data_IF_407499990242
#
_entry.id   IF_407499990242
#
_cell.length_a   1.000
_cell.length_b   1.000
_cell.length_c   1.000
_cell.angle_alpha   90.00
_cell.angle_beta   90.00
_cell.angle_gamma   90.00
#
_symmetry.space_group_name_H-M   'P 1'
#
loop_
_entity.id
_entity.type
_entity.pdbx_description
1 polymer ?
#
# COMPACT_ATOMS: atom_id res chain seq x y z
N UNK A 1 -19.72 35.49 6.17
CA UNK A 1 -19.99 34.53 5.70
C UNK A 1 -21.71 34.49 5.73
N UNK A 2 -22.89 34.41 4.40
CA UNK A 2 -24.25 34.45 4.48
C UNK A 2 -24.60 33.28 3.98
N UNK A 3 -25.93 32.83 4.48
CA UNK A 3 -26.23 31.61 3.68
C UNK A 3 -27.32 32.49 2.42
N UNK A 4 -27.56 31.85 1.53
CA UNK A 4 -28.44 32.26 0.33
C UNK A 4 -29.88 31.67 0.23
N UNK A 5 -29.80 29.81 0.53
CA UNK A 5 -30.86 29.59 0.44
C UNK A 5 -30.33 28.33 1.47
N UNK A 6 -31.84 27.46 1.79
CA UNK A 6 -31.64 25.96 2.65
C UNK A 6 -33.01 25.43 1.58
N UNK A 7 -32.11 23.58 1.81
CA UNK A 7 -33.59 22.36 1.16
C UNK A 7 -33.69 22.79 -0.18
N UNK A 8 -32.62 23.25 -1.36
CA UNK A 8 -32.59 23.40 -1.98
C UNK A 8 -31.67 22.23 -2.61
N UNK A 9 -31.80 21.61 -4.14
CA UNK A 9 -30.50 20.98 -4.53
C UNK A 9 -29.14 21.97 -5.24
N UNK A 10 -28.43 21.17 -4.74
CA UNK A 10 -26.86 21.76 -4.35
C UNK A 10 -25.87 20.94 -5.38
N UNK A 11 -24.93 21.83 -5.72
CA UNK A 11 -23.53 21.24 -6.71
C UNK A 11 -22.47 20.75 -5.64
N UNK A 12 -22.46 19.61 -5.55
CA UNK A 12 -21.26 18.75 -4.70
C UNK A 12 -20.32 18.73 -5.49
N UNK A 13 -19.23 19.54 -5.75
CA UNK A 13 -18.09 18.92 -6.65
C UNK A 13 -18.28 18.12 -7.99
N UNK A 14 -19.11 18.39 -8.51
CA UNK A 14 -20.12 18.06 -10.12
C UNK A 14 -20.96 16.82 -10.12
N UNK A 15 -21.65 16.51 -8.48
CA UNK A 15 -22.61 15.89 -8.06
C UNK A 15 -23.83 17.17 -7.67
N UNK A 16 -24.99 16.65 -7.85
CA UNK A 16 -26.21 17.48 -7.61
C UNK A 16 -26.93 16.30 -6.69
N UNK A 17 -26.97 17.23 -5.47
CA UNK A 17 -27.73 16.99 -4.05
C UNK A 17 -28.66 17.60 -3.76
N UNK A 18 -30.00 16.52 -3.70
CA UNK A 18 -31.45 16.66 -3.39
C UNK A 18 -31.37 17.00 -1.88
N UNK A 19 -32.27 17.98 -1.52
CA UNK A 19 -32.91 16.92 0.30
C UNK A 19 -33.63 15.98 0.03
N UNK A 20 -32.80 14.95 0.99
CA UNK A 20 -33.34 13.91 1.46
C UNK A 20 -32.21 12.97 0.89
N UNK A 21 -31.65 13.11 0.22
CA UNK A 21 -30.54 12.10 -0.46
C UNK A 21 -29.62 11.82 0.68
N UNK A 22 -29.96 10.49 0.69
CA UNK A 22 -28.61 9.81 1.67
C UNK A 22 -27.43 10.06 1.33
N UNK A 23 -26.55 10.69 2.62
CA UNK A 23 -25.33 10.59 2.84
C UNK A 23 -24.26 9.49 3.57
N UNK A 24 -23.62 8.39 2.80
CA UNK A 24 -22.76 7.43 3.40
C UNK A 24 -21.08 7.89 3.51
N UNK A 25 -20.89 8.39 4.62
CA UNK A 25 -19.15 8.63 4.72
C UNK A 25 -18.65 7.55 5.93
N UNK A 26 -17.16 7.46 5.06
CA UNK A 26 -16.55 6.24 5.71
C UNK A 26 -14.67 7.02 6.01
N UNK A 27 -14.10 6.29 6.13
CA UNK A 27 -12.12 6.68 5.66
C UNK A 27 -12.34 6.51 4.60
N UNK A 28 -12.97 5.94 3.70
CA UNK A 28 -12.60 6.41 2.10
C UNK A 28 -12.71 7.18 1.49
N UNK A 29 -14.43 7.98 1.93
CA UNK A 29 -14.50 9.23 1.31
C UNK A 29 -15.89 9.24 1.50
N UNK A 30 -17.30 9.76 0.83
CA UNK A 30 -17.99 10.59 1.12
C UNK A 30 -18.92 9.86 -0.39
N UNK A 31 -20.56 9.09 -0.50
CA UNK A 31 -21.31 8.98 -1.70
C UNK A 31 -22.55 9.66 -0.99
N UNK A 32 -22.80 10.32 -2.32
CA UNK A 32 -24.06 10.37 -2.39
C UNK A 32 -25.66 9.35 -2.95
N UNK A 33 -27.00 9.19 -2.03
CA UNK A 33 -27.45 8.11 -2.85
C UNK A 33 -28.80 8.99 -2.82
N UNK A 34 -28.95 9.24 -4.11
CA UNK A 34 -30.28 9.54 -4.28
C UNK A 34 -31.24 8.95 -3.57
N UNK A 35 -32.49 9.66 -2.83
CA UNK A 35 -33.61 9.35 -2.82
C UNK A 35 -34.57 7.94 -2.85
N UNK A 36 -34.53 8.29 -4.06
CA UNK A 36 -35.13 6.76 -4.71
C UNK A 36 -34.63 5.96 -5.48
N UNK A 37 -33.15 5.77 -5.21
CA UNK A 37 -32.51 4.69 -5.77
C UNK A 37 -31.93 4.12 -4.13
N UNK A 38 -32.16 4.58 -3.23
CA UNK A 38 -31.79 4.12 -1.66
C UNK A 38 -31.78 2.11 -1.70
N UNK A 39 -32.99 1.93 -1.35
CA UNK A 39 -33.19 0.54 -1.45
C UNK A 39 -32.50 -0.20 -2.43
N UNK A 40 -32.33 0.10 -3.78
CA UNK A 40 -31.43 -0.75 -4.60
C UNK A 40 -30.27 -0.73 -4.58
N UNK A 41 -29.56 0.50 -3.89
CA UNK A 41 -28.01 0.84 -3.34
C UNK A 41 -27.84 -0.16 -1.97
N UNK A 42 -28.94 -0.34 -1.45
CA UNK A 42 -28.64 -1.15 0.02
C UNK A 42 -28.58 -2.88 -0.59
N UNK A 43 -29.46 -3.36 -1.46
CA UNK A 43 -29.67 -4.72 -1.84
C UNK A 43 -28.39 -4.71 -2.27
N UNK A 44 -27.90 -4.26 -3.67
CA UNK A 44 -27.00 -4.48 -3.96
C UNK A 44 -25.77 -4.31 -3.61
N UNK A 45 -25.72 -3.59 -2.26
CA UNK A 45 -24.61 -3.16 -1.68
C UNK A 45 -24.27 -4.47 -0.40
N UNK A 46 -25.62 -4.98 0.19
CA UNK A 46 -25.89 -6.03 0.86
C UNK A 46 -25.43 -7.46 0.32
N UNK A 47 -25.36 -7.71 -1.06
CA UNK A 47 -24.60 -8.56 -2.01
C UNK A 47 -23.17 -8.62 -2.52
N UNK A 48 -23.03 -7.93 -2.22
CA UNK A 48 -21.60 -7.41 -2.52
C UNK A 48 -20.98 -7.51 -1.56
N UNK A 49 -21.60 -7.21 -0.01
CA UNK A 49 -20.59 -7.83 0.65
C UNK A 49 -20.84 -9.27 1.01
N UNK A 50 -21.51 -9.80 1.37
CA UNK A 50 -21.89 -10.79 1.11
C UNK A 50 -21.00 -12.04 0.62
N UNK A 51 -21.15 -11.46 -1.00
CA UNK A 51 -19.76 -11.67 -1.51
C UNK A 51 -18.24 -11.89 -1.20
N UNK A 52 -18.13 -10.54 -0.72
CA UNK A 52 -16.59 -10.14 -0.07
C UNK A 52 -16.41 -11.10 0.67
N UNK A 53 -17.19 -11.11 1.72
CA UNK A 53 -17.42 -12.02 3.09
C UNK A 53 -17.02 -13.63 2.87
N UNK A 54 -17.43 -13.97 1.55
CA UNK A 54 -17.12 -15.41 1.19
C UNK A 54 -15.97 -15.33 0.30
N UNK A 55 -15.50 -14.76 -0.15
CA UNK A 55 -14.15 -14.58 -1.09
C UNK A 55 -13.03 -14.78 0.22
N UNK A 56 -13.19 -14.12 0.78
CA UNK A 56 -12.48 -13.44 2.06
C UNK A 56 -12.35 -15.16 2.94
N UNK A 57 -13.45 -15.87 3.23
CA UNK A 57 -13.13 -16.86 3.61
C UNK A 57 -12.98 -17.98 3.08
N UNK A 58 -12.55 -17.54 1.68
CA UNK A 58 -11.97 -18.89 1.08
C UNK A 58 -10.61 -18.63 0.78
N UNK A 59 -9.94 -17.13 0.41
CA UNK A 59 -8.73 -16.69 0.62
C UNK A 59 -8.30 -17.03 2.11
N UNK A 60 -8.85 -16.88 3.20
CA UNK A 60 -8.57 -17.77 4.38
C UNK A 60 -8.37 -19.45 4.56
N UNK A 61 -9.26 -20.18 3.56
CA UNK A 61 -9.09 -21.10 3.22
C UNK A 61 -8.12 -22.01 2.77
N UNK A 62 -7.16 -21.04 2.11
CA UNK A 62 -6.05 -21.25 1.11
C UNK A 62 -6.27 -21.11 0.09
N UNK A 63 -7.79 -20.73 -0.86
CA UNK A 63 -7.68 -20.55 -1.92
C UNK A 63 -6.91 -19.40 -3.06
N UNK A 64 -6.65 -19.33 -4.17
CA UNK A 64 -5.43 -18.45 -4.93
C UNK A 64 -6.80 -17.43 -4.89
N UNK A 65 -6.31 -16.34 -4.85
CA UNK A 65 -6.98 -15.12 -5.52
C UNK A 65 -7.20 -15.38 -6.86
N UNK A 66 -6.84 -15.55 -7.97
CA UNK A 66 -6.99 -15.26 -9.03
C UNK A 66 -8.61 -16.22 -9.05
N UNK A 67 -8.50 -17.47 -8.72
CA UNK A 67 -9.34 -18.54 -8.56
C UNK A 67 -10.75 -17.87 -7.67
N UNK A 68 -10.70 -17.02 -6.64
CA UNK A 68 -11.86 -16.49 -6.06
C UNK A 68 -12.34 -15.14 -6.32
N UNK A 69 -11.91 -14.31 -7.43
CA UNK A 69 -12.05 -13.10 -8.15
C UNK A 69 -12.52 -13.53 -9.30
N UNK A 70 -12.17 -14.84 -10.20
CA UNK A 70 -13.08 -15.09 -11.41
C UNK A 70 -14.29 -16.43 -10.97
N UNK A 71 -14.22 -16.97 -9.92
CA UNK A 71 -15.61 -17.92 -9.77
C UNK A 71 -16.74 -17.25 -9.79
N UNK A 72 -17.40 -17.91 -11.14
CA UNK A 72 -18.94 -17.87 -11.56
C UNK A 72 -19.85 -18.21 -10.33
N UNK A 73 -19.84 -18.77 -9.27
CA UNK A 73 -20.12 -18.93 -7.97
C UNK A 73 -20.36 -17.57 -7.39
N UNK A 74 -19.06 -16.78 -7.52
CA UNK A 74 -19.88 -15.44 -7.28
C UNK A 74 -20.04 -14.39 -8.00
N UNK A 75 -20.02 -14.74 -9.53
CA UNK A 75 -20.68 -14.15 -10.66
C UNK A 75 -22.15 -13.56 -10.84
N UNK A 76 -22.94 -14.83 -9.87
CA UNK A 76 -24.12 -14.76 -10.06
C UNK A 76 -24.83 -13.59 -9.22
N UNK A 77 -25.14 -12.26 -9.84
CA UNK A 77 -26.15 -11.45 -8.93
C UNK A 77 -27.94 -11.81 -9.21
N UNK A 78 -27.46 -12.54 -10.04
CA UNK A 78 -28.82 -13.29 -10.05
C UNK A 78 -29.01 -14.87 -10.07
N UNK A 79 -29.62 -15.46 -8.92
CA UNK A 79 -30.04 -16.56 -9.22
C UNK A 79 -29.94 -17.21 -7.29
N UNK A 80 -30.57 -17.80 -6.52
CA UNK A 80 -30.69 -18.58 -5.44
C UNK A 80 -30.24 -19.96 -6.14
N UNK A 81 -28.92 -20.77 -5.50
CA UNK A 81 -28.88 -22.30 -5.23
C UNK A 81 -27.61 -22.91 -4.43
N UNK A 82 -27.63 -23.13 -3.64
CA UNK A 82 -26.37 -23.58 -3.00
C UNK A 82 -25.70 -24.87 -3.79
N UNK A 83 -24.21 -25.48 -4.30
CA UNK A 83 -24.13 -26.69 -4.30
C UNK A 83 -22.67 -26.29 -3.26
N UNK A 84 -22.96 -26.82 -2.09
CA UNK A 84 -21.78 -27.31 -1.77
C UNK A 84 -20.86 -28.59 -2.49
N UNK A 85 -19.77 -28.14 -3.11
CA UNK A 85 -18.14 -28.56 -3.41
C UNK A 85 -17.30 -28.92 -2.51
N UNK A 86 -17.06 -29.67 -2.23
CA UNK A 86 -15.84 -30.23 -0.87
C UNK A 86 -14.66 -29.25 -1.50
N UNK A 87 -14.03 -28.57 -0.13
CA UNK A 87 -12.91 -28.17 -0.40
C UNK A 87 -11.82 -28.72 -0.57
N UNK A 88 -11.42 -29.05 -1.55
CA UNK A 88 -9.88 -29.81 -1.62
C UNK A 88 -8.90 -28.76 -1.56
N UNK A 89 -7.85 -29.03 -1.03
CA UNK A 89 -6.90 -28.14 -0.44
C UNK A 89 -6.02 -28.33 -1.39
N UNK A 90 -5.85 -27.12 -2.19
CA UNK A 90 -4.99 -26.62 -2.90
C UNK A 90 -3.77 -26.12 -2.30
N UNK A 91 -2.87 -27.57 -2.30
CA UNK A 91 -1.66 -27.15 -1.83
C UNK A 91 -0.93 -26.23 -2.80
N UNK A 92 -0.43 -24.80 -2.10
CA UNK A 92 0.34 -23.55 -2.59
C UNK A 92 0.88 -22.72 -1.32
N UNK A 93 1.85 -23.64 -0.63
CA UNK A 93 3.10 -22.69 0.23
C UNK A 93 3.06 -21.42 -0.31
N UNK A 94 3.18 -20.15 0.51
CA UNK A 94 3.65 -18.87 0.02
C UNK A 94 4.80 -19.14 -0.84
N UNK A 95 5.30 -18.58 -1.61
CA UNK A 95 6.69 -18.43 -2.81
C UNK A 95 7.89 -17.89 -1.74
N UNK A 96 8.94 -18.57 -1.34
CA UNK A 96 9.74 -18.75 -0.14
C UNK A 96 10.35 -17.36 -0.87
N UNK A 97 10.86 -16.12 -0.01
CA UNK A 97 11.94 -15.49 0.33
C UNK A 97 13.12 -16.53 -0.56
N UNK A 98 14.16 -15.50 -1.28
CA UNK A 98 15.54 -15.98 -1.52
C UNK A 98 16.32 -15.20 -0.24
N UNK A 99 17.71 -16.43 -0.29
CA UNK A 99 18.21 -16.51 0.89
C UNK A 99 18.90 -15.00 0.38
N UNK A 100 19.54 -14.50 -0.84
CA UNK A 100 20.14 -13.03 -0.49
C UNK A 100 19.60 -12.09 -0.57
N UNK A 101 17.49 -12.71 -0.78
CA UNK A 101 16.74 -10.71 -0.17
C UNK A 101 16.96 -11.01 1.39
N UNK A 102 16.89 -12.03 1.93
CA UNK A 102 16.89 -12.30 3.26
C UNK A 102 17.70 -11.26 4.11
N UNK A 103 19.19 -11.52 3.29
CA UNK A 103 20.11 -11.34 3.56
C UNK A 103 20.37 -9.15 3.77
N UNK A 104 20.03 -9.31 2.39
CA UNK A 104 19.99 -7.86 2.14
C UNK A 104 18.69 -7.17 3.39
N UNK A 105 17.84 -7.76 3.29
CA UNK A 105 16.23 -6.75 4.36
C UNK A 105 17.26 -6.85 5.63
N UNK A 106 18.07 -8.03 6.21
CA UNK A 106 18.84 -8.08 7.23
C UNK A 106 19.19 -6.98 7.97
N UNK A 107 19.91 -6.47 6.78
CA UNK A 107 21.67 -5.31 6.82
C UNK A 107 20.18 -3.99 7.55
N UNK A 108 19.17 -3.82 6.93
CA UNK A 108 18.62 -2.40 7.68
C UNK A 108 17.47 -2.89 8.93
N UNK A 109 18.06 -3.92 9.92
CA UNK A 109 17.04 -3.94 11.39
C UNK A 109 17.37 -2.90 12.17
N UNK A 110 16.81 -2.41 12.58
CA UNK A 110 16.73 -1.41 13.74
C UNK A 110 17.54 0.04 13.00
N UNK A 111 17.29 0.15 11.08
CA UNK A 111 16.85 1.53 10.95
C UNK A 111 15.71 1.48 10.26
N UNK A 112 15.25 3.50 10.19
CA UNK A 112 14.35 3.72 10.18
C UNK A 112 14.37 4.42 8.78
N UNK A 113 13.31 5.01 8.02
CA UNK A 113 13.24 5.74 6.74
C UNK A 113 14.21 7.50 6.51
N UNK A 114 14.50 8.32 8.07
CA UNK A 114 15.00 9.40 7.91
C UNK A 114 16.97 8.54 8.00
N UNK A 115 17.01 7.74 8.67
CA UNK A 115 18.36 7.16 8.51
C UNK A 115 18.80 6.33 7.30
N UNK A 116 18.09 6.07 6.53
CA UNK A 116 18.45 5.63 5.41
C UNK A 116 18.46 6.74 4.29
N UNK A 117 17.27 7.57 4.35
CA UNK A 117 17.07 8.31 3.60
C UNK A 117 18.68 9.50 3.79
N UNK A 118 19.08 9.61 4.64
CA UNK A 118 20.48 10.72 5.07
C UNK A 118 21.49 9.70 4.32
N UNK A 119 21.81 8.75 4.25
CA UNK A 119 22.59 7.79 3.95
C UNK A 119 22.62 7.58 2.43
N UNK A 120 21.05 7.73 1.63
CA UNK A 120 21.07 7.83 0.22
C UNK A 120 21.24 9.40 -0.19
N UNK A 121 21.18 9.87 0.17
CA UNK A 121 21.75 11.63 0.04
C UNK A 121 22.87 11.79 -0.01
N UNK A 122 23.58 11.03 1.17
CA UNK A 122 25.33 11.31 1.39
C UNK A 122 26.04 10.89 -0.01
N UNK A 123 25.03 9.37 -0.65
CA UNK A 123 25.92 8.40 -1.69
C UNK A 123 25.45 9.26 -2.89
N UNK A 124 24.28 10.00 -2.91
CA UNK A 124 23.63 10.83 -4.14
C UNK A 124 23.11 9.78 -4.79
N UNK A 125 22.16 8.95 -4.17
CA UNK A 125 21.45 8.42 -4.54
C UNK A 125 20.01 8.74 -4.17
N UNK A 126 19.15 8.88 -5.20
CA UNK A 126 17.57 9.45 -5.11
C UNK A 126 16.92 7.73 -4.94
N UNK A 127 16.06 8.52 -3.70
CA UNK A 127 15.19 7.06 -3.47
C UNK A 127 14.30 7.35 -2.22
N UNK A 128 14.22 8.55 -2.01
CA UNK A 128 13.03 9.09 -1.34
C UNK A 128 11.59 9.00 -2.00
N UNK A 129 10.74 8.28 -1.46
CA UNK A 129 9.48 7.94 -2.63
C UNK A 129 8.38 9.17 -1.75
N UNK A 130 8.49 9.95 -2.89
CA UNK A 130 7.20 11.57 -2.50
C UNK A 130 6.00 11.49 -2.58
N UNK A 131 5.68 11.92 -1.52
CA UNK A 131 4.21 12.17 -1.41
C UNK A 131 3.20 10.71 -1.49
N UNK A 132 3.74 9.68 -1.04
CA UNK A 132 3.39 8.32 -0.51
C UNK A 132 3.41 8.04 0.80
N UNK A 133 2.36 8.11 1.46
CA UNK A 133 2.30 7.88 3.08
C UNK A 133 1.71 6.79 3.25
N UNK A 134 2.08 6.20 5.00
CA UNK A 134 1.27 5.52 5.76
C UNK A 134 -0.24 6.01 5.67
N UNK A 135 -1.22 4.59 5.79
CA UNK A 135 -2.55 4.91 6.46
C UNK A 135 -2.76 5.30 7.93
N UNK A 136 -1.68 4.92 8.23
CA UNK A 136 -1.69 5.37 9.94
C UNK A 136 -0.59 5.43 10.61
N UNK A 137 -0.37 5.63 11.69
CA UNK A 137 1.42 6.05 12.25
C UNK A 137 1.68 4.12 12.68
N UNK A 138 1.76 3.50 11.40
CA UNK A 138 2.41 2.28 12.15
C UNK A 138 3.53 1.97 13.19
N UNK A 139 4.01 1.05 13.93
CA UNK A 139 4.79 0.89 14.95
C UNK A 139 5.99 0.76 15.09
N UNK A 140 5.80 -0.17 13.32
CA UNK A 140 6.99 -1.14 13.15
C UNK A 140 8.08 -0.29 11.77
N UNK A 141 8.60 -0.16 11.49
CA UNK A 141 9.16 -0.57 10.71
C UNK A 141 9.04 -1.55 9.74
N UNK A 142 9.01 -1.50 8.35
CA UNK A 142 8.64 -2.40 7.66
C UNK A 142 9.58 -2.70 6.48
N UNK A 143 10.49 -3.49 5.91
CA UNK A 143 11.45 -3.82 5.15
C UNK A 143 11.48 -4.79 4.20
N UNK A 144 11.37 -5.27 3.03
CA UNK A 144 11.38 -6.52 1.66
C UNK A 144 11.47 -5.54 0.57
N UNK A 145 12.02 -6.87 -0.33
CA UNK A 145 12.31 -6.31 -1.40
C UNK A 145 11.20 -6.05 -2.27
N UNK A 146 11.46 -5.27 -3.66
CA UNK A 146 10.03 -4.57 -4.52
C UNK A 146 9.52 -5.80 -5.02
N UNK A 147 8.71 -5.77 -4.84
CA UNK A 147 7.80 -6.80 -6.61
C UNK A 147 6.70 -5.77 -7.28
N UNK A 148 7.20 -5.21 -7.94
CA UNK A 148 6.94 -4.31 -9.05
C UNK A 148 5.93 -4.59 -9.45
N UNK A 149 4.77 -3.83 -9.75
CA UNK A 149 3.67 -3.70 -10.90
C UNK A 149 3.50 -2.77 -11.17
N UNK A 150 2.98 -2.75 -12.76
CA UNK A 150 2.43 -1.34 -12.98
C UNK A 150 0.78 -1.54 -13.84
N UNK A 151 0.25 -0.39 -14.03
CA UNK A 151 -1.24 -0.28 -14.28
C UNK A 151 -1.30 0.29 -15.80
N UNK A 152 -2.23 0.17 -16.38
CA UNK A 152 -2.35 0.60 -17.18
C UNK A 152 -4.45 1.12 -17.38
N UNK A 153 -4.55 1.85 -18.54
CA UNK A 153 -6.39 2.08 -18.13
C UNK A 153 -6.50 0.71 -19.10
N UNK A 154 -7.91 0.46 -18.61
CA UNK A 154 -8.21 -0.97 -19.28
C UNK A 154 -8.61 -0.96 -20.81
N UNK A 155 -8.29 -2.00 -21.29
CA UNK A 155 -8.04 -2.57 -22.20
C UNK A 155 -10.33 -3.10 -22.96
N UNK A 156 -10.38 -3.59 -23.55
CA UNK A 156 -11.91 -4.60 -24.22
C UNK A 156 -11.49 -5.72 -24.72
N UNK A 157 -11.68 -7.08 -24.16
CA UNK A 157 -12.19 -7.24 -22.91
C UNK A 157 -10.93 -6.43 -21.53
N UNK A 158 -11.53 -6.28 -20.28
CA UNK A 158 -10.55 -5.89 -19.28
C UNK A 158 -9.77 -6.72 -19.04
N UNK A 159 -8.57 -6.52 -19.27
CA UNK A 159 -7.28 -7.70 -18.03
C UNK A 159 -7.38 -7.80 -16.74
N UNK A 160 -6.70 -8.32 -16.10
CA UNK A 160 -7.08 -8.30 -14.32
C UNK A 160 -6.11 -7.28 -14.03
N UNK A 161 -6.47 -7.16 -12.59
CA UNK A 161 -6.73 -6.37 -11.63
C UNK A 161 -5.86 -6.33 -10.32
N UNK A 162 -5.80 -8.28 -10.26
CA UNK A 162 -4.90 -8.34 -8.70
C UNK A 162 -4.34 -9.88 -8.55
N UNK A 163 -4.55 -10.37 -9.92
CA UNK A 163 -4.17 -11.76 -9.93
C UNK A 163 -2.52 -12.26 -9.40
N UNK A 164 -1.76 -10.93 -9.68
CA UNK A 164 0.02 -10.64 -9.40
C UNK A 164 0.41 -11.22 -8.32
N UNK A 165 -1.16 -11.06 -7.30
CA UNK A 165 -0.74 -11.65 -6.08
C UNK A 165 -0.28 -12.68 -5.46
N UNK A 166 -0.70 -13.87 -6.43
CA UNK A 166 -0.72 -15.25 -6.43
C UNK A 166 1.26 -15.15 -6.81
N UNK A 167 2.05 -14.41 -7.44
CA UNK A 167 3.00 -14.42 -7.80
C UNK A 167 4.30 -13.86 -6.24
N UNK A 168 3.37 -13.64 -5.30
CA UNK A 168 4.51 -12.49 -4.69
C UNK A 168 5.61 -13.39 -3.36
N UNK A 169 6.39 -13.14 -2.95
CA UNK A 169 7.08 -13.81 -1.93
C UNK A 169 6.73 -13.25 -0.75
N UNK A 170 6.89 -14.46 -0.03
CA UNK A 170 7.03 -13.75 1.75
C UNK A 170 8.44 -12.71 1.96
N UNK A 171 7.39 -11.98 2.29
CA UNK A 171 8.38 -10.88 3.22
C UNK A 171 9.18 -9.82 1.77
N UNK A 172 8.17 -9.86 1.10
CA UNK A 172 8.22 -8.98 -0.25
C UNK A 172 7.32 -7.86 0.04
N UNK A 173 7.78 -6.58 -0.76
CA UNK A 173 6.63 -5.98 -0.33
C UNK A 173 5.88 -5.19 -2.02
N UNK A 174 4.82 -5.15 -2.18
CA UNK A 174 4.23 -4.77 -3.31
C UNK A 174 4.13 -3.52 -3.73
N UNK A 175 4.57 -2.52 -4.54
CA UNK A 175 5.28 -1.81 -5.31
C UNK A 175 4.50 -1.30 -6.37
N UNK A 176 3.08 -0.64 -6.11
CA UNK A 176 2.19 -0.55 -7.43
C UNK A 176 2.25 0.98 -7.89
N UNK A 177 2.86 0.92 -9.07
CA UNK A 177 2.66 1.85 -10.20
C UNK A 177 1.48 1.82 -10.94
N UNK A 178 0.24 2.86 -10.11
CA UNK A 178 -0.66 3.09 -10.92
C UNK A 178 -1.00 4.54 -11.37
N UNK A 179 0.12 5.25 -12.25
CA UNK A 179 0.17 6.12 -12.71
C UNK A 179 -0.22 7.78 -11.73
N UNK A 180 -0.06 7.78 -10.35
CA UNK A 180 -0.94 8.90 -9.45
C UNK A 180 -1.94 8.62 -9.62
N UNK A 181 -3.00 7.73 -9.85
CA UNK A 181 -4.11 7.96 -10.57
C UNK A 181 -4.78 7.89 -9.19
N UNK A 182 -5.90 9.33 -8.57
CA UNK A 182 -6.75 9.07 -7.35
C UNK A 182 -8.30 8.60 -7.70
N UNK A 183 -8.42 8.37 -9.17
CA UNK A 183 -10.32 8.23 -9.11
C UNK A 183 -10.11 6.92 -9.14
N UNK A 184 -9.55 6.10 -9.19
CA UNK A 184 -10.35 4.45 -8.90
C UNK A 184 -8.79 4.08 -8.17
N UNK A 185 -9.49 2.85 -7.22
CA UNK A 185 -8.08 2.24 -6.72
C UNK A 185 -7.66 0.91 -7.00
N UNK A 186 -6.68 0.46 -6.71
CA UNK A 186 -5.61 -0.88 -7.09
C UNK A 186 -5.22 -1.73 -6.06
N UNK A 187 -6.25 -1.61 -4.68
CA UNK A 187 -5.74 -2.39 -3.62
C UNK A 187 -7.30 -1.93 -2.69
N UNK A 188 -7.78 -3.13 -1.93
CA UNK A 188 -8.72 -3.05 -1.07
C UNK A 188 -8.16 -4.63 0.14
N UNK A 189 -9.70 -4.54 0.91
CA UNK A 189 -9.40 -5.67 1.43
C UNK A 189 -9.36 -6.88 1.41
N UNK A 190 -9.87 -7.52 0.43
CA UNK A 190 -9.13 -9.13 -0.08
C UNK A 190 -7.73 -9.12 -0.15
N UNK A 191 -7.10 -8.33 -1.10
CA UNK A 191 -6.08 -8.28 -1.55
C UNK A 191 -4.85 -7.98 0.01
N UNK A 192 -5.83 -7.14 0.92
CA UNK A 192 -4.39 -6.81 2.23
C UNK A 192 -4.74 -8.31 3.23
N UNK A 193 -6.21 -8.97 3.05
CA UNK A 193 -6.15 -10.39 3.92
C UNK A 193 -5.23 -11.33 3.21
N UNK A 194 -5.43 -11.32 2.31
CA UNK A 194 -4.35 -12.75 1.53
C UNK A 194 -3.18 -12.07 1.64
N UNK A 195 -2.63 -11.05 1.59
CA UNK A 195 -1.13 -10.84 2.00
C UNK A 195 -0.77 -11.13 3.42
N UNK A 196 -1.50 -10.72 4.25
CA UNK A 196 -1.53 -11.14 5.39
C UNK A 196 -1.29 -12.53 5.93
N UNK A 197 -2.24 -13.62 5.05
CA UNK A 197 -1.86 -14.79 5.19
C UNK A 197 -0.95 -15.12 5.06
N UNK A 198 -0.50 -14.70 3.97
CA UNK A 198 1.12 -15.43 3.36
C UNK A 198 2.38 -14.71 3.47
N UNK A 199 2.22 -13.77 4.21
CA UNK A 199 3.31 -12.97 5.41
C UNK A 199 4.23 -12.29 4.06
N UNK A 200 3.22 -11.54 3.15
CA UNK A 200 3.70 -10.03 2.56
C UNK A 200 4.07 -9.44 3.57
N UNK A 201 4.72 -8.52 3.16
CA UNK A 201 5.28 -7.66 4.44
C UNK A 201 4.50 -6.65 3.98
N UNK A 202 4.18 -5.43 3.10
CA UNK A 202 3.48 -4.53 2.75
C UNK A 202 3.27 -4.07 1.71
N UNK A 203 2.20 -3.14 1.02
CA UNK A 203 2.22 -2.42 0.21
C UNK A 203 2.56 -0.84 0.29
N UNK A 204 3.41 -0.89 -1.08
CA UNK A 204 3.24 0.71 -1.91
C UNK A 204 2.23 0.88 -3.05
N UNK A 205 1.84 2.35 -2.84
CA UNK A 205 0.55 2.49 -4.06
C UNK A 205 1.29 3.71 -4.50
N UNK A 206 1.33 4.04 -5.75
CA UNK A 206 1.50 5.47 -6.19
C UNK A 206 0.19 5.46 -7.08
N UNK A 207 -0.81 6.42 -5.84
CA UNK A 207 -2.11 6.49 -6.35
C UNK A 207 -3.11 5.98 -5.14
N UNK A 208 -4.41 5.66 -5.23
CA UNK A 208 -4.94 5.39 -4.37
C UNK A 208 -5.48 3.88 -3.74
N UNK A 209 -6.12 3.69 -2.44
CA UNK A 209 -6.45 2.75 -2.35
C UNK A 209 -8.16 2.42 -1.34
N UNK A 210 -8.51 1.47 -1.21
CA UNK A 210 -9.77 1.33 -0.57
C UNK A 210 -9.97 0.68 1.15
N UNK A 211 -11.00 0.70 1.47
CA UNK A 211 -10.84 -0.47 2.43
C UNK A 211 -10.25 -0.18 3.87
N UNK A 212 -9.97 1.09 3.88
CA UNK A 212 -9.23 1.49 4.99
C UNK A 212 -9.25 1.21 6.42
N UNK A 213 -10.31 1.25 6.64
CA UNK A 213 -10.77 0.58 8.23
C UNK A 213 -10.48 -0.73 8.44
N UNK A 214 -10.46 -1.68 7.56
CA UNK A 214 -9.95 -3.29 7.20
C UNK A 214 -8.56 -3.49 7.43
N UNK A 215 -7.97 -2.43 6.41
CA UNK A 215 -6.45 -2.55 6.29
C UNK A 215 -5.90 -2.07 7.72
N UNK A 216 -6.10 -1.18 8.46
CA UNK A 216 -5.66 -0.29 9.41
C UNK A 216 -6.35 -1.37 10.92
N UNK A 217 -7.05 -1.86 11.21
CA UNK A 217 -7.50 -3.06 11.58
C UNK A 217 -6.89 -4.94 11.60
N UNK A 218 -6.52 -4.68 10.14
CA UNK A 218 -6.02 -6.01 10.41
C UNK A 218 -4.29 -5.39 10.56
N UNK A 219 -3.50 -4.71 10.50
CA UNK A 219 -2.33 -4.42 11.35
C UNK A 219 -1.28 -4.74 9.87
N UNK A 220 -2.03 -4.35 8.31
CA UNK A 220 -1.68 -4.45 7.46
C UNK A 220 -0.39 -2.99 6.96
N UNK A 221 0.80 -3.18 6.73
CA UNK A 221 1.20 -1.76 6.18
C UNK A 221 1.15 -1.58 4.64
N UNK A 222 0.04 -0.33 4.71
CA UNK A 222 0.01 -0.19 3.63
C UNK A 222 0.47 1.43 3.54
N UNK A 223 1.14 2.05 2.19
CA UNK A 223 1.59 3.33 1.90
C UNK A 223 1.01 3.81 0.65
N UNK A 224 0.41 4.86 0.67
CA UNK A 224 -0.45 5.49 -0.89
C UNK A 224 -0.79 6.55 -0.74
N UNK A 225 -0.89 7.43 -1.57
CA UNK A 225 -1.13 8.91 -1.93
C UNK A 225 -2.18 9.22 -2.12
N UNK A 226 -3.04 8.53 -1.40
CA UNK A 226 -4.26 8.63 -0.48
C UNK A 226 -5.65 7.48 -0.75
N UNK A 227 -6.68 7.84 -0.47
CA UNK A 227 -7.96 6.65 -0.13
C UNK A 227 -9.24 7.34 -0.95
N UNK A 228 -9.63 6.79 -1.82
CA UNK A 228 -10.90 6.58 -2.19
C UNK A 228 -11.71 5.47 -2.34
N UNK A 229 -12.47 5.28 -2.46
CA UNK A 229 -14.07 4.03 -2.71
C UNK A 229 -14.08 3.50 -4.03
N UNK A 230 -14.12 4.17 -5.16
CA UNK A 230 -13.96 3.54 -6.28
C UNK A 230 -13.10 2.67 -6.88
N UNK A 231 -13.59 1.50 -7.51
CA UNK A 231 -13.14 0.19 -7.87
C UNK A 231 -11.92 0.50 -9.07
N UNK A 232 -11.16 0.03 -9.48
CA UNK A 232 -10.33 0.03 -10.63
C UNK A 232 -10.56 -1.55 -11.49
N UNK A 233 -11.89 -2.14 -11.06
CA UNK A 233 -12.45 -3.14 -12.12
C UNK A 233 -12.76 -2.00 -12.75
N UNK A 234 -12.36 -3.05 -14.62
CA UNK A 234 -13.46 -2.46 -15.66
C UNK A 234 -12.80 -0.56 -15.74
N UNK A 235 -11.64 -0.50 -15.15
CA UNK A 235 -10.91 1.15 -15.65
C UNK A 235 -9.26 0.95 -15.73
N UNK A 236 -8.59 0.06 -14.87
CA UNK A 236 -7.59 -0.31 -15.15
C UNK A 236 -7.55 -2.20 -15.26
N UNK A 237 -6.30 -1.96 -15.41
CA UNK A 237 -5.92 -3.25 -15.38
C UNK A 237 -3.69 -3.25 -15.38
N UNK A 238 -3.38 -4.35 -14.70
CA UNK A 238 -2.23 -5.17 -14.82
C UNK A 238 -1.59 -4.71 -16.00
N UNK A 239 -0.21 -4.25 -16.80
CA UNK A 239 0.02 -3.70 -17.80
C UNK A 239 1.43 -4.62 -17.81
N UNK A 240 2.44 -4.71 -16.56
CA UNK A 240 3.21 -4.89 -16.12
C UNK A 240 3.67 -5.48 -14.92
N UNK A 241 4.61 -6.23 -14.92
CA UNK A 241 5.07 -7.18 -13.41
C UNK A 241 6.35 -7.61 -13.36
N UNK A 242 7.10 -7.28 -12.25
CA UNK A 242 8.34 -7.25 -12.13
C UNK A 242 9.41 -6.16 -13.56
N UNK A 243 8.93 -5.25 -13.70
CA UNK A 243 9.46 -4.41 -14.72
C UNK A 243 10.06 -3.29 -13.91
N UNK A 244 11.10 -2.49 -14.28
CA UNK A 244 11.15 -1.04 -13.83
C UNK A 244 9.91 -0.11 -14.33
N UNK A 245 9.53 0.29 -12.67
CA UNK A 245 8.80 1.11 -12.36
C UNK A 245 8.82 3.01 -12.04
N UNK A 246 8.35 3.60 -11.76
CA UNK A 246 7.91 4.86 -11.60
C UNK A 246 7.48 5.21 -10.71
N UNK A 247 7.65 5.45 -9.45
CA UNK A 247 6.72 6.24 -8.34
C UNK A 247 7.44 7.19 -7.57
N UNK A 248 6.43 8.41 -7.01
CA UNK A 248 6.73 9.58 -5.96
C UNK A 248 8.14 9.76 -6.52
N UNK A 249 8.35 10.32 -7.98
CA UNK A 249 9.88 10.55 -8.13
C UNK A 249 10.74 9.56 -8.68
N UNK A 250 10.94 8.31 -8.11
CA UNK A 250 11.83 7.26 -7.92
C UNK A 250 11.66 6.14 -8.43
N UNK A 251 12.66 5.72 -8.97
CA UNK A 251 12.92 4.84 -10.06
C UNK A 251 12.94 3.60 -9.42
N UNK A 252 12.19 2.43 -9.34
CA UNK A 252 12.19 1.27 -8.74
C UNK A 252 12.37 -0.14 -9.44
N UNK A 253 13.55 -0.86 -9.40
CA UNK A 253 13.51 -1.92 -10.31
C UNK A 253 13.36 -3.10 -9.09
N UNK A 254 12.92 -4.41 -9.93
CA UNK A 254 12.43 -5.35 -8.90
C UNK A 254 13.52 -5.88 -7.92
N UNK A 255 13.28 -6.41 -6.74
CA UNK A 255 13.98 -6.63 -5.93
C UNK A 255 15.06 -5.73 -5.34
N UNK A 256 15.08 -4.05 -5.42
CA UNK A 256 15.16 -3.28 -4.71
C UNK A 256 14.69 -3.60 -3.46
N UNK A 257 15.62 -2.66 -2.22
CA UNK A 257 14.88 -2.58 -0.98
C UNK A 257 14.23 -1.67 -0.18
N UNK A 258 12.76 -2.33 -0.11
CA UNK A 258 11.40 -0.60 0.47
C UNK A 258 12.20 -0.74 1.69
N UNK A 259 12.42 0.88 2.06
CA UNK A 259 12.25 0.76 3.56
C UNK A 259 11.13 1.78 3.77
N UNK A 260 10.13 1.30 4.98
CA UNK A 260 8.94 1.87 5.08
C UNK A 260 8.59 2.02 6.68
N UNK A 261 8.07 3.38 7.25
CA UNK A 261 7.52 3.78 8.16
C UNK A 261 6.76 4.37 8.73
N UNK A 262 6.17 4.89 9.65
CA UNK A 262 5.34 6.18 9.81
C UNK A 262 5.65 7.33 9.05
N UNK A 263 7.09 7.69 8.40
CA UNK A 263 7.46 8.95 8.14
C UNK A 263 7.48 8.43 6.64
N UNK A 264 6.82 7.84 6.01
CA UNK A 264 6.97 7.57 4.44
C UNK A 264 8.13 6.18 3.84
N UNK A 265 8.39 6.30 2.91
CA UNK A 265 8.57 5.09 2.00
C UNK A 265 10.38 5.56 1.51
N UNK A 266 11.25 4.83 1.45
CA UNK A 266 12.72 5.15 0.62
C UNK A 266 12.68 3.59 -0.03
N UNK A 267 13.18 3.60 -1.51
CA UNK A 267 13.70 2.53 -2.08
C UNK A 267 15.32 2.74 -2.13
N UNK A 268 15.63 1.76 -2.12
CA UNK A 268 17.57 1.55 -2.14
C UNK A 268 18.03 0.15 -3.09
N UNK A 269 18.43 0.72 -4.22
CA UNK A 269 18.50 -0.01 -5.25
C UNK A 269 19.53 -1.17 -4.78
N UNK A 270 19.41 -2.16 -5.61
CA UNK A 270 19.71 -3.48 -4.70
C UNK A 270 20.99 -4.37 -4.85
N UNK A 271 21.85 -3.13 -5.79
CA UNK A 271 23.27 -3.45 -6.46
C UNK A 271 24.47 -2.42 -5.18
N UNK A 272 23.50 -1.27 -4.25
CA UNK A 272 24.22 -0.72 -3.74
C UNK A 272 23.75 -0.90 -2.02
N UNK A 273 22.40 -1.92 -2.10
CA UNK A 273 21.62 -2.18 -0.62
C UNK A 273 22.89 -2.02 0.52
N UNK A 274 23.82 -2.83 0.68
CA UNK A 274 25.36 -3.11 1.57
C UNK A 274 25.71 -1.71 2.25
N UNK A 275 26.19 -1.01 0.73
CA UNK A 275 26.96 -0.05 1.05
C UNK A 275 25.99 1.39 1.79
N UNK A 276 24.59 1.47 1.02
CA UNK A 276 23.48 2.07 1.91
C UNK A 276 23.40 1.87 3.35
N UNK A 277 23.19 1.01 3.67
CA UNK A 277 23.31 0.16 5.03
C UNK A 277 24.21 -0.08 6.07
N UNK A 278 25.66 -0.07 5.08
CA UNK A 278 26.33 0.45 6.40
C UNK A 278 26.54 1.85 6.60
N UNK A 279 26.45 3.00 5.40
CA UNK A 279 26.68 4.30 5.55
C UNK A 279 25.65 4.66 6.72
N UNK A 280 24.34 4.18 7.05
CA UNK A 280 23.09 4.68 7.82
C UNK A 280 23.07 4.05 8.96
N UNK A 281 24.07 2.93 9.15
CA UNK A 281 24.32 2.65 10.85
C UNK A 281 25.06 3.22 10.86
N UNK A 282 26.20 4.05 10.85
CA UNK A 282 27.23 4.71 11.17
C UNK A 282 26.56 6.14 11.49
N UNK A 283 25.32 6.76 10.25
CA UNK A 283 24.88 7.64 10.87
C UNK A 283 24.04 7.79 12.15
N UNK A 284 23.47 6.58 12.65
CA UNK A 284 22.52 6.30 13.25
C UNK A 284 23.81 5.97 14.98
N UNK A 285 24.51 5.57 14.68
CA UNK A 285 25.48 5.22 16.10
C UNK A 285 26.02 6.78 16.01
N UNK A 286 26.16 7.40 15.16
CA UNK A 286 26.60 8.70 15.61
C UNK A 286 25.64 9.54 16.06
N UNK A 287 24.28 10.04 15.58
CA UNK A 287 23.15 10.59 15.95
C UNK A 287 22.56 10.03 17.28
N UNK A 288 22.92 8.92 17.82
CA UNK A 288 22.73 8.29 18.65
C UNK A 288 23.56 8.57 19.85
N UNK A 289 24.86 8.65 20.03
CA UNK A 289 25.45 9.34 20.67
C UNK A 289 25.15 10.91 20.97
N UNK A 290 25.12 11.34 19.76
CA UNK A 290 24.62 12.82 20.13
C UNK A 290 23.38 12.77 21.41
N UNK A 291 22.43 12.08 20.97
CA UNK A 291 21.33 12.26 21.68
C UNK A 291 21.49 11.53 23.13
N UNK A 292 22.57 10.69 23.39
CA UNK A 292 22.82 10.52 24.62
C UNK A 292 24.35 11.78 25.28
N UNK A 293 24.44 12.51 24.52
CA UNK A 293 24.95 13.92 25.14
C UNK A 293 24.42 14.55 25.27
N UNK A 294 23.56 15.05 24.73
CA UNK A 294 22.00 15.79 25.20
C UNK A 294 21.31 15.31 26.05
N UNK A 295 20.83 13.93 26.72
CA UNK A 295 20.29 13.49 27.38
C UNK A 295 21.17 13.91 28.72
N UNK A 296 22.37 13.95 28.11
CA UNK A 296 23.75 14.65 29.77
C UNK A 296 23.69 15.91 29.70
N UNK A 297 23.23 16.34 29.28
CA UNK A 297 23.00 18.52 29.19
C UNK A 297 24.23 18.70 28.32
N UNK A 298 24.65 18.46 27.32
CA UNK A 298 25.38 18.84 26.33
C UNK A 298 24.44 19.63 25.48
N UNK A 299 24.72 20.83 25.05
CA UNK A 299 24.02 21.57 24.02
C UNK A 299 24.52 20.84 23.14
N UNK A 300 23.86 20.99 21.30
CA UNK A 300 23.94 20.65 20.27
C UNK A 300 25.25 20.66 19.45
N UNK A 301 25.51 22.12 19.49
CA UNK A 301 26.76 22.29 19.03
C UNK A 301 28.02 21.82 19.78
N UNK A 302 28.01 21.29 21.04
CA UNK A 302 28.98 20.66 21.67
C UNK A 302 29.02 19.03 21.21
N UNK A 303 28.09 18.92 21.24
CA UNK A 303 27.64 16.79 20.46
C UNK A 303 28.15 17.28 18.82
N UNK A 304 27.51 18.03 18.25
CA UNK A 304 28.10 17.69 16.77
C UNK A 304 29.55 18.15 16.42
N UNK A 305 30.28 19.21 17.48
CA UNK A 305 31.92 19.35 17.40
C UNK A 305 32.52 18.07 17.52
N UNK A 306 32.09 17.53 18.95
CA UNK A 306 32.86 16.45 19.25
C UNK A 306 32.63 15.28 18.10
N UNK A 307 31.68 15.28 17.62
CA UNK A 307 31.40 14.06 16.71
C UNK A 307 31.68 14.33 15.25
N UNK A 308 32.09 15.27 15.10
CA UNK A 308 32.07 15.80 13.43
C UNK A 308 30.45 15.71 12.74
N UNK A 309 29.78 15.95 13.17
CA UNK A 309 28.40 15.76 12.72
C UNK A 309 28.29 16.46 11.99
N UNK A 310 29.27 17.72 11.04
CA UNK A 310 27.93 18.98 9.76
C UNK A 310 28.99 17.72 8.68
N UNK A 311 29.97 16.82 8.68
CA UNK A 311 30.41 16.29 7.42
C UNK A 311 29.85 15.09 7.02
N UNK A 312 29.23 14.52 8.21
CA UNK A 312 28.24 13.20 8.12
C UNK A 312 27.29 13.53 6.93
N UNK A 313 26.21 14.16 6.95
CA UNK A 313 25.40 13.90 5.88
C UNK A 313 25.87 14.56 4.60
N UNK A 314 27.10 15.06 4.46
CA UNK A 314 27.35 16.03 3.39
C UNK A 314 27.67 15.07 2.17
N UNK A 315 27.13 15.31 0.89
CA UNK A 315 27.80 14.82 -0.69
C UNK A 315 29.29 13.73 -0.01
N UNK A 316 29.38 12.88 -0.08
CA UNK A 316 31.25 12.26 -0.51
C UNK A 316 31.85 12.94 -1.75
#
# INVERSE_FOLDING_TARGET
MVQIESGKPLEMRGVTVHQDDFVIADTCGTVFVPADHINEVLELGEKIQYRQARMVQAVRAGQPVSEVMHDTQFEAIRGDRLSQTDVASVKGNPKKASAGDTELVALFTGLDTPGVSDALDKLDIPGQVFNIMPLCNYKKVTVGPAFTVRYVPASDPPGSVGDFIDDVAQGDIVVIDNNGRTDCTVWGDIMTQYAGLRGIAGTVVDGVCRDVSRVIADEYPLFTAGRWMRTGKDRVQVGGINESIGIGKVRVEPRDIVVADANGVVVVPRDRAREVAEVAQKIEKTEASIRDMVARGATIAEAREELGYHTLQRKT
#
